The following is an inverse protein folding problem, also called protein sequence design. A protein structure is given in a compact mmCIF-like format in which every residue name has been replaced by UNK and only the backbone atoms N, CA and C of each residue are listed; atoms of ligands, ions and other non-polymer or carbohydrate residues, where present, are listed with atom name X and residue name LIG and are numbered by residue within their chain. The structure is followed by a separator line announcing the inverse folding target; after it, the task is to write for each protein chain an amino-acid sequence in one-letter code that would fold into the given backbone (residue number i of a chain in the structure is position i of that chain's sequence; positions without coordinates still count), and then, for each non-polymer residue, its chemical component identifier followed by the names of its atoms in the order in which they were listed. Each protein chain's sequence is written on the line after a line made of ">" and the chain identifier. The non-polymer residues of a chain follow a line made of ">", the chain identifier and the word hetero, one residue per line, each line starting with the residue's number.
data_IF_596110294392
#
_entry.id   IF_596110294392
#
_cell.length_a   1.000
_cell.length_b   1.000
_cell.length_c   1.000
_cell.angle_alpha   90.00
_cell.angle_beta   90.00
_cell.angle_gamma   90.00
#
_symmetry.space_group_name_H-M   'P 1'
#
loop_
_entity.id
_entity.type
_entity.pdbx_description
1 polymer ?
#
# COMPACT_ATOMS: atom_id res chain seq x y z
N UNK A 1 44.75 -20.68 -1.63
CA UNK A 1 43.87 -20.46 -2.84
C UNK A 1 44.53 -19.56 -4.01
N UNK A 2 45.10 -19.78 -5.62
CA UNK A 2 45.46 -18.74 -6.54
C UNK A 2 43.95 -17.36 -6.54
N UNK A 3 44.52 -16.18 -6.41
CA UNK A 3 43.75 -15.37 -6.69
C UNK A 3 43.67 -14.61 -7.84
N UNK A 4 42.80 -14.09 -8.72
CA UNK A 4 43.21 -13.32 -9.92
C UNK A 4 42.21 -12.03 -9.58
N UNK A 5 42.43 -11.36 -10.43
CA UNK A 5 41.86 -9.67 -10.24
C UNK A 5 40.72 -10.05 -11.43
N UNK A 6 39.66 -9.95 -11.23
CA UNK A 6 38.57 -9.29 -12.59
C UNK A 6 39.30 -8.79 -13.77
N UNK A 7 39.50 -8.90 -14.63
CA UNK A 7 39.49 -7.59 -15.81
C UNK A 7 37.80 -6.80 -16.13
N UNK A 8 36.81 -6.99 -15.14
CA UNK A 8 35.67 -6.08 -15.59
C UNK A 8 35.70 -4.79 -14.07
N UNK A 9 36.26 -5.61 -13.33
CA UNK A 9 35.82 -4.61 -11.61
C UNK A 9 36.73 -4.65 -11.03
N UNK A 10 38.07 -4.94 -11.54
CA UNK A 10 39.60 -5.51 -10.71
C UNK A 10 39.44 -5.95 -9.75
N UNK A 11 38.10 -6.26 -8.98
CA UNK A 11 38.48 -7.48 -7.48
C UNK A 11 38.77 -8.39 -7.54
N UNK A 12 39.08 -8.93 -6.10
CA UNK A 12 40.55 -10.25 -6.28
C UNK A 12 39.15 -11.42 -6.69
N UNK A 13 39.01 -12.48 -7.31
CA UNK A 13 37.95 -13.10 -7.18
C UNK A 13 38.85 -15.02 -6.99
N UNK A 14 37.88 -15.68 -6.43
CA UNK A 14 38.60 -17.22 -6.35
C UNK A 14 38.58 -17.71 -7.74
N UNK A 15 39.51 -17.94 -8.31
CA UNK A 15 39.55 -19.40 -9.90
C UNK A 15 37.47 -19.64 -9.96
N UNK A 16 37.06 -20.46 -8.91
CA UNK A 16 35.57 -20.95 -8.96
C UNK A 16 34.67 -20.19 -9.30
N UNK A 17 34.94 -18.87 -8.79
CA UNK A 17 33.85 -17.69 -8.83
C UNK A 17 33.65 -17.48 -10.06
N UNK A 18 35.35 -17.15 -10.84
CA UNK A 18 35.53 -16.13 -11.81
C UNK A 18 35.01 -17.32 -12.71
N UNK A 19 35.48 -18.43 -13.21
CA UNK A 19 34.58 -19.57 -13.78
C UNK A 19 33.17 -19.85 -14.07
N UNK A 20 32.70 -19.67 -12.68
CA UNK A 20 31.41 -19.24 -12.74
C UNK A 20 30.45 -18.13 -13.40
N UNK A 21 31.03 -16.67 -13.59
CA UNK A 21 30.91 -15.75 -13.61
C UNK A 21 31.25 -15.96 -15.51
N UNK A 22 32.13 -16.21 -16.06
CA UNK A 22 32.92 -16.50 -17.63
C UNK A 22 31.23 -17.09 -17.76
N UNK A 23 31.14 -18.52 -17.36
CA UNK A 23 30.07 -18.97 -18.06
C UNK A 23 28.54 -18.55 -18.00
N UNK A 24 27.89 -17.90 -16.94
CA UNK A 24 26.98 -17.02 -17.03
C UNK A 24 26.98 -15.86 -17.96
N UNK A 25 28.10 -15.89 -18.15
CA UNK A 25 28.42 -14.47 -19.28
C UNK A 25 28.31 -15.25 -21.22
N UNK A 26 28.63 -15.83 -21.14
CA UNK A 26 28.65 -17.24 -22.31
C UNK A 26 27.12 -17.68 -22.48
N UNK A 27 26.41 -18.18 -21.35
CA UNK A 27 25.35 -18.25 -21.77
C UNK A 27 24.65 -17.14 -21.83
N UNK A 28 24.32 -16.45 -21.09
CA UNK A 28 23.55 -14.75 -21.28
C UNK A 28 23.37 -14.71 -22.85
N UNK A 29 25.28 -14.61 -23.44
CA UNK A 29 25.37 -14.09 -24.91
C UNK A 29 24.86 -14.84 -25.32
N UNK A 30 24.81 -16.42 -25.67
CA UNK A 30 23.99 -17.61 -26.70
C UNK A 30 22.65 -18.07 -26.27
N UNK A 31 22.15 -17.28 -24.89
CA UNK A 31 20.64 -17.23 -24.62
C UNK A 31 19.66 -16.50 -25.25
N UNK A 32 20.01 -15.45 -25.99
CA UNK A 32 19.60 -14.02 -26.28
C UNK A 32 19.12 -14.24 -28.10
N UNK A 33 20.38 -15.17 -28.58
CA UNK A 33 20.73 -15.57 -30.32
C UNK A 33 21.76 -16.54 -30.41
N UNK A 34 21.62 -17.28 -31.42
CA UNK A 34 22.55 -18.36 -32.19
C UNK A 34 23.99 -17.23 -32.17
N UNK A 35 25.16 -17.75 -31.51
CA UNK A 35 26.69 -16.58 -31.69
C UNK A 35 27.43 -17.38 -32.57
N UNK A 36 28.38 -16.83 -33.27
CA UNK A 36 29.79 -17.62 -33.64
C UNK A 36 30.81 -17.02 -32.73
N UNK A 37 31.78 -18.18 -32.59
CA UNK A 37 33.15 -17.16 -31.46
C UNK A 37 33.37 -16.55 -31.66
N UNK A 38 33.84 -16.05 -32.79
CA UNK A 38 34.43 -14.52 -33.08
C UNK A 38 33.18 -13.66 -31.98
N UNK A 39 31.74 -13.52 -32.56
CA UNK A 39 31.21 -12.80 -32.01
C UNK A 39 31.10 -12.78 -30.31
N UNK A 40 31.10 -14.41 -29.67
CA UNK A 40 31.32 -14.50 -28.69
C UNK A 40 32.69 -13.90 -27.52
N UNK A 41 33.71 -13.70 -28.52
CA UNK A 41 34.77 -13.26 -28.24
C UNK A 41 35.17 -11.25 -28.36
N UNK A 42 33.81 -11.06 -28.93
CA UNK A 42 33.57 -9.41 -28.99
C UNK A 42 32.85 -9.06 -27.94
N UNK A 43 31.83 -10.27 -27.51
CA UNK A 43 30.70 -9.67 -26.48
C UNK A 43 31.00 -10.09 -25.38
N UNK A 44 31.95 -10.95 -24.98
CA UNK A 44 32.00 -11.32 -23.80
C UNK A 44 33.25 -10.82 -23.05
N UNK A 45 34.38 -10.40 -24.31
CA UNK A 45 35.77 -9.64 -23.92
C UNK A 45 36.64 -10.73 -23.13
N UNK A 46 36.26 -11.67 -23.10
CA UNK A 46 37.33 -12.75 -22.77
C UNK A 46 38.29 -13.62 -23.38
N UNK A 47 39.32 -13.46 -23.40
CA UNK A 47 40.95 -14.07 -23.76
C UNK A 47 40.34 -15.63 -24.88
N UNK A 48 40.94 -15.49 -26.10
CA UNK A 48 40.60 -16.71 -26.95
C UNK A 48 40.50 -18.05 -26.52
N UNK A 49 41.86 -17.93 -25.16
CA UNK A 49 41.75 -19.52 -25.11
C UNK A 49 41.18 -19.69 -23.65
N UNK A 50 40.91 -18.84 -23.29
CA UNK A 50 39.63 -18.86 -22.08
C UNK A 50 38.28 -19.07 -22.15
N UNK A 51 37.55 -18.24 -23.59
CA UNK A 51 36.57 -18.85 -23.93
C UNK A 51 36.32 -20.22 -24.87
N UNK A 52 37.81 -20.71 -25.39
CA UNK A 52 37.46 -21.69 -26.05
C UNK A 52 37.67 -22.97 -24.82
N UNK A 53 38.01 -22.67 -23.56
CA UNK A 53 38.34 -23.95 -22.84
C UNK A 53 36.64 -24.16 -22.22
N UNK A 54 36.17 -22.85 -21.80
CA UNK A 54 35.01 -22.60 -21.63
C UNK A 54 33.96 -23.41 -22.35
N UNK A 55 33.42 -22.40 -23.80
CA UNK A 55 32.90 -23.25 -24.26
C UNK A 55 33.38 -25.05 -25.04
N UNK A 56 34.10 -25.73 -24.48
CA UNK A 56 34.24 -26.57 -25.04
C UNK A 56 33.71 -27.47 -23.73
N UNK A 57 34.18 -27.09 -22.52
CA UNK A 57 33.58 -27.47 -21.08
C UNK A 57 31.64 -27.29 -21.41
N UNK A 58 31.23 -26.44 -21.68
CA UNK A 58 29.95 -26.10 -21.83
C UNK A 58 29.24 -27.39 -22.66
N UNK A 59 30.46 -27.50 -23.71
CA UNK A 59 29.77 -28.62 -24.59
C UNK A 59 29.38 -29.79 -24.00
N UNK A 60 30.61 -30.47 -23.33
CA UNK A 60 30.28 -31.56 -22.63
C UNK A 60 29.76 -31.65 -21.44
N UNK A 61 28.92 -30.42 -21.07
CA UNK A 61 28.44 -30.13 -19.84
C UNK A 61 26.84 -30.54 -20.64
N UNK A 62 26.62 -30.32 -22.30
CA UNK A 62 25.34 -30.70 -22.72
C UNK A 62 24.88 -29.20 -22.55
N UNK A 63 24.93 -28.10 -21.78
CA UNK A 63 24.76 -26.92 -21.74
C UNK A 63 24.10 -25.94 -23.15
N UNK A 64 25.09 -26.35 -23.65
CA UNK A 64 25.13 -25.38 -25.09
C UNK A 64 25.12 -26.41 -25.90
N UNK A 65 25.01 -26.62 -27.36
CA UNK A 65 25.40 -27.52 -28.35
C UNK A 65 25.38 -26.46 -29.74
N UNK A 66 26.61 -26.98 -30.51
CA UNK A 66 26.78 -26.40 -31.92
C UNK A 66 26.04 -27.23 -33.09
N UNK A 67 25.55 -25.70 -33.50
CA UNK A 67 24.32 -26.46 -35.00
C UNK A 67 25.35 -27.00 -35.76
N UNK A 68 24.94 -27.00 -37.19
CA UNK A 68 25.08 -27.76 -38.44
C UNK A 68 26.17 -26.12 -38.99
N UNK A 69 25.75 -24.98 -39.14
CA UNK A 69 26.28 -24.27 -39.77
C UNK A 69 27.77 -23.69 -38.49
N UNK A 70 28.10 -24.04 -37.72
CA UNK A 70 29.05 -23.88 -36.88
C UNK A 70 28.71 -22.93 -35.47
N UNK A 71 26.68 -22.58 -35.17
CA UNK A 71 27.34 -21.21 -34.30
C UNK A 71 27.00 -22.05 -33.08
N UNK A 72 26.87 -21.80 -31.85
CA UNK A 72 26.94 -21.96 -30.71
C UNK A 72 25.22 -21.31 -30.39
N UNK A 73 24.02 -22.76 -29.35
CA UNK A 73 23.29 -22.16 -28.88
C UNK A 73 22.45 -23.20 -27.71
N UNK A 74 21.99 -21.89 -26.74
CA UNK A 74 21.54 -22.67 -25.46
C UNK A 74 21.02 -24.07 -26.03
N UNK A 75 21.52 -25.53 -25.52
CA UNK A 75 20.83 -26.23 -25.41
C UNK A 75 19.38 -26.43 -24.55
N UNK A 76 18.49 -25.67 -25.49
CA UNK A 76 17.44 -25.49 -24.40
C UNK A 76 16.63 -26.97 -24.52
N UNK A 77 17.19 -27.97 -23.73
CA UNK A 77 16.46 -28.82 -23.11
C UNK A 77 15.39 -28.95 -22.63
N UNK A 78 13.73 -29.05 -22.84
CA UNK A 78 12.45 -28.51 -22.29
C UNK A 78 12.49 -29.27 -21.22
N UNK A 79 13.82 -29.20 -20.53
CA UNK A 79 13.87 -30.16 -19.14
C UNK A 79 14.69 -29.09 -17.76
N UNK A 80 15.16 -27.91 -18.66
CA UNK A 80 15.55 -27.20 -17.39
C UNK A 80 14.81 -26.62 -16.37
N UNK A 81 13.11 -26.59 -16.09
CA UNK A 81 12.59 -26.26 -15.16
C UNK A 81 11.72 -28.11 -14.69
N UNK A 82 12.06 -28.72 -15.40
CA UNK A 82 11.88 -30.60 -15.15
C UNK A 82 12.83 -31.10 -13.47
N UNK A 83 13.74 -30.47 -13.45
CA UNK A 83 14.86 -30.93 -12.36
C UNK A 83 14.58 -30.21 -11.21
N UNK A 84 13.66 -29.36 -10.79
CA UNK A 84 13.39 -28.76 -9.30
C UNK A 84 12.05 -29.61 -8.61
N UNK A 85 11.06 -30.29 -9.80
CA UNK A 85 9.97 -31.04 -9.19
C UNK A 85 9.95 -32.42 -9.73
N UNK A 86 10.79 -33.49 -9.74
CA UNK A 86 10.44 -34.53 -9.95
C UNK A 86 10.42 -35.83 -8.72
N UNK A 87 10.34 -35.06 -7.92
CA UNK A 87 9.43 -35.45 -6.47
C UNK A 87 7.92 -35.85 -7.02
N UNK A 88 7.33 -36.90 -7.06
CA UNK A 88 5.75 -36.51 -6.72
C UNK A 88 5.26 -36.03 -5.79
N UNK A 89 5.53 -34.69 -6.32
CA UNK A 89 4.96 -33.82 -5.49
C UNK A 89 3.26 -33.89 -4.91
N UNK A 90 2.64 -34.56 -3.92
CA UNK A 90 1.06 -34.52 -4.01
C UNK A 90 0.83 -33.89 -4.47
N UNK A 91 0.04 -33.58 -5.01
CA UNK A 91 -1.00 -32.71 -5.55
C UNK A 91 -1.67 -31.09 -4.38
N UNK A 92 -2.11 -32.03 -3.21
CA UNK A 92 -2.62 -31.16 -2.42
C UNK A 92 -1.16 -30.10 -1.62
N UNK A 93 0.07 -30.42 -1.95
CA UNK A 93 1.52 -30.10 -0.86
C UNK A 93 1.64 -28.64 -2.34
N UNK A 94 1.08 -29.19 -3.31
CA UNK A 94 1.65 -28.08 -4.03
C UNK A 94 0.92 -26.72 -4.04
N UNK A 95 -0.72 -27.16 -3.62
CA UNK A 95 -1.60 -26.27 -3.52
C UNK A 95 -1.33 -25.30 -2.38
N UNK A 96 -0.46 -26.29 -0.97
CA UNK A 96 -0.37 -25.74 0.26
C UNK A 96 1.28 -24.58 -0.39
N UNK A 97 1.95 -24.68 -1.15
CA UNK A 97 2.91 -23.93 -1.36
C UNK A 97 2.58 -23.04 -2.36
N UNK A 98 1.84 -22.63 -3.37
CA UNK A 98 0.95 -22.17 -3.39
C UNK A 98 0.27 -20.57 -3.14
N UNK A 99 -0.58 -21.30 -1.96
CA UNK A 99 -1.30 -20.76 -1.21
C UNK A 99 -0.34 -20.05 -0.12
N UNK A 100 0.97 -20.31 0.07
CA UNK A 100 1.87 -19.90 0.97
C UNK A 100 2.57 -18.95 0.41
N UNK A 101 2.85 -18.82 -1.11
CA UNK A 101 3.69 -17.73 -1.04
C UNK A 101 2.51 -16.48 -2.71
N UNK A 102 1.16 -16.71 -2.42
CA UNK A 102 0.12 -16.09 -2.95
C UNK A 102 -0.15 -15.40 -1.81
N UNK A 103 -0.49 -15.97 -0.47
CA UNK A 103 -0.83 -14.28 0.60
C UNK A 103 0.12 -13.63 0.95
N UNK A 104 1.19 -13.87 1.36
CA UNK A 104 2.07 -12.92 1.42
C UNK A 104 1.83 -11.35 0.48
N UNK A 105 1.82 -12.27 -0.80
CA UNK A 105 2.02 -10.95 -1.88
C UNK A 105 1.09 -10.40 -2.16
N UNK A 106 -0.37 -11.11 -1.70
CA UNK A 106 -1.34 -10.26 -1.71
C UNK A 106 -1.53 -9.04 -0.82
N UNK A 107 -1.52 -9.50 0.67
CA UNK A 107 -0.93 -8.39 1.76
C UNK A 107 -0.06 -7.29 2.10
N UNK A 108 1.28 -7.91 0.82
CA UNK A 108 2.10 -6.65 0.86
C UNK A 108 1.49 -5.35 -0.19
N UNK A 109 0.63 -5.97 -1.26
CA UNK A 109 0.22 -5.51 -2.54
C UNK A 109 -1.22 -4.73 -1.66
N UNK A 110 -2.07 -5.58 -0.81
CA UNK A 110 -2.76 -4.20 -0.46
C UNK A 110 -2.32 -3.65 1.11
N UNK A 111 -1.00 -3.96 1.58
CA UNK A 111 -0.28 -2.84 2.88
C UNK A 111 -0.01 -1.16 2.12
N UNK A 112 0.28 -1.74 0.80
CA UNK A 112 1.21 -0.54 -0.32
C UNK A 112 0.01 0.15 -0.66
N UNK A 113 -1.08 -0.58 -0.98
CA UNK A 113 -2.22 0.28 -1.89
C UNK A 113 -3.10 1.35 -0.23
N UNK A 114 -2.77 0.80 0.81
CA UNK A 114 -3.07 0.93 2.61
C UNK A 114 -2.31 2.61 2.64
N UNK A 115 -0.98 2.14 2.55
CA UNK A 115 -0.13 2.90 2.75
C UNK A 115 -0.46 4.23 1.40
N UNK A 116 -1.05 5.15 1.91
CA UNK A 116 -1.55 6.40 1.47
C UNK A 116 -0.17 6.87 1.19
N UNK A 117 -0.44 7.69 0.15
CA UNK A 117 1.00 8.50 -0.62
C UNK A 117 1.02 9.54 0.50
N UNK A 118 2.19 9.64 1.01
CA UNK A 118 2.87 10.43 1.93
C UNK A 118 3.09 11.08 1.11
N UNK A 119 2.05 12.24 0.50
CA UNK A 119 2.25 13.93 -0.23
C UNK A 119 3.39 14.30 0.64
N UNK A 120 4.49 14.55 -0.12
CA UNK A 120 5.21 15.26 0.50
C UNK A 120 4.52 16.68 0.42
N UNK A 121 4.43 16.85 1.25
CA UNK A 121 3.15 18.50 1.72
C UNK A 121 4.14 19.76 0.63
N UNK A 122 4.61 19.79 -0.55
CA UNK A 122 5.09 20.97 -0.89
C UNK A 122 4.59 22.18 0.01
N UNK A 123 5.25 22.44 0.67
CA UNK A 123 5.07 23.35 1.52
C UNK A 123 4.37 24.81 0.95
N UNK A 124 3.18 24.89 1.09
CA UNK A 124 2.42 25.61 0.51
C UNK A 124 2.12 27.11 2.07
N UNK A 125 2.58 28.49 1.45
CA UNK A 125 2.87 29.58 2.53
C UNK A 125 1.63 29.03 3.78
N UNK A 126 2.43 29.66 4.97
CA UNK A 126 1.34 29.04 6.06
C UNK A 126 0.41 30.12 6.35
N UNK A 127 -0.42 30.44 5.69
CA UNK A 127 -1.85 31.10 5.70
C UNK A 127 -2.13 31.01 7.06
N UNK A 128 -2.11 32.39 7.79
CA UNK A 128 -2.87 32.12 9.15
C UNK A 128 -4.50 32.16 9.11
N UNK A 129 -5.39 31.23 9.67
CA UNK A 129 -6.42 31.65 9.66
C UNK A 129 -6.85 32.87 10.06
N UNK A 130 -8.04 33.85 9.47
CA UNK A 130 -9.07 34.97 10.48
C UNK A 130 -9.39 34.65 11.62
N UNK A 131 -9.87 33.20 11.55
CA UNK A 131 -10.64 32.96 12.94
C UNK A 131 -10.87 31.34 12.75
N UNK A 132 -11.88 31.39 13.54
CA UNK A 132 -12.17 29.58 14.07
C UNK A 132 -14.16 29.80 13.93
N UNK A 133 -14.61 28.90 14.30
CA UNK A 133 -15.99 28.35 14.51
C UNK A 133 -16.70 26.88 14.61
N UNK A 134 -16.92 26.48 16.22
CA UNK A 134 -17.29 24.74 15.80
C UNK A 134 -18.32 24.87 15.31
N UNK A 135 -18.86 23.96 14.97
CA UNK A 135 -20.07 22.38 14.62
C UNK A 135 -20.33 21.42 15.36
N UNK A 136 -21.48 21.43 15.85
CA UNK A 136 -21.90 20.31 16.35
C UNK A 136 -23.07 19.62 15.55
N UNK A 137 -22.54 18.04 15.57
CA UNK A 137 -23.33 17.29 15.27
C UNK A 137 -24.38 16.65 16.02
N UNK A 138 -25.88 16.86 16.27
CA UNK A 138 -26.46 16.98 17.07
C UNK A 138 -27.43 15.44 16.95
N UNK A 139 -27.99 14.35 17.23
CA UNK A 139 -29.02 13.75 17.09
C UNK A 139 -30.24 13.56 18.18
N UNK A 140 -31.16 13.73 17.69
CA UNK A 140 -32.49 13.57 18.10
C UNK A 140 -33.22 12.07 18.08
N UNK A 141 -34.31 11.93 18.78
CA UNK A 141 -35.29 10.78 18.67
C UNK A 141 -34.11 9.23 18.53
N UNK A 142 -32.90 9.28 18.93
CA UNK A 142 -32.45 7.83 18.59
C UNK A 142 -32.94 6.96 19.45
N UNK A 143 -32.66 5.49 18.65
CA UNK A 143 -33.49 4.53 19.38
C UNK A 143 -32.14 3.44 18.78
N UNK A 144 -31.56 2.94 20.69
CA UNK A 144 -30.32 2.08 20.38
C UNK A 144 -29.19 2.27 19.61
N UNK A 145 -28.99 3.63 19.41
CA UNK A 145 -27.96 3.69 18.41
C UNK A 145 -26.26 3.33 19.42
N UNK A 146 -25.58 2.39 17.93
CA UNK A 146 -24.08 1.82 18.57
C UNK A 146 -23.18 2.40 18.34
N UNK A 147 -23.63 2.84 16.99
CA UNK A 147 -22.30 3.68 16.31
C UNK A 147 -22.97 4.61 15.23
N UNK A 148 -22.77 5.32 14.50
CA UNK A 148 -23.02 6.73 13.77
C UNK A 148 -21.74 6.86 12.65
N UNK A 149 -22.46 7.78 11.40
CA UNK A 149 -21.63 7.87 10.56
C UNK A 149 -22.11 9.21 10.09
N UNK A 150 -21.45 10.57 9.83
CA UNK A 150 -21.54 11.55 9.71
C UNK A 150 -20.33 12.11 7.92
N UNK A 151 -21.21 12.86 6.99
CA UNK A 151 -20.56 13.06 6.28
C UNK A 151 -20.37 14.64 6.14
N UNK A 152 -19.74 15.65 6.26
CA UNK A 152 -19.82 16.73 5.70
C UNK A 152 -18.91 17.32 4.73
N UNK A 153 -20.19 17.98 3.78
CA UNK A 153 -19.08 18.87 2.92
C UNK A 153 -19.05 20.63 3.04
N UNK A 154 -17.49 20.79 3.42
CA UNK A 154 -17.46 22.29 2.92
C UNK A 154 -16.72 22.58 1.68
N UNK A 155 -16.84 24.17 1.71
CA UNK A 155 -15.47 24.96 0.49
C UNK A 155 -14.08 24.94 0.92
N UNK A 156 -12.92 23.69 0.29
CA UNK A 156 -11.94 23.86 1.26
C UNK A 156 -10.97 25.15 0.73
N UNK A 157 -11.55 26.14 -0.32
CA UNK A 157 -11.18 27.48 -1.03
C UNK A 157 -11.15 28.58 0.47
N UNK A 158 -12.85 28.01 1.21
CA UNK A 158 -13.00 29.21 2.27
C UNK A 158 -12.67 28.39 3.89
N UNK A 159 -12.52 27.56 3.91
CA UNK A 159 -12.36 27.52 5.15
C UNK A 159 -11.49 25.68 4.98
N UNK A 160 -11.04 25.39 6.54
CA UNK A 160 -9.98 23.82 6.61
C UNK A 160 -10.69 23.42 7.68
N UNK A 161 -10.31 22.25 7.86
CA UNK A 161 -10.72 21.28 9.38
C UNK A 161 -9.82 21.37 10.08
N UNK A 162 -9.66 21.13 11.40
CA UNK A 162 -8.93 22.05 12.55
C UNK A 162 -8.79 20.60 13.05
N UNK A 163 -9.97 20.51 13.93
CA UNK A 163 -10.17 19.18 15.05
C UNK A 163 -11.56 18.39 14.82
N UNK A 164 -11.63 17.26 15.96
CA UNK A 164 -12.89 16.80 16.00
C UNK A 164 -12.85 16.08 17.12
N UNK A 165 -13.57 16.63 17.92
CA UNK A 165 -13.64 15.95 19.80
C UNK A 165 -15.19 15.29 19.42
N UNK A 166 -15.32 13.75 19.86
CA UNK A 166 -15.78 13.17 20.99
C UNK A 166 -17.43 14.41 21.62
N UNK A 167 -18.87 13.76 21.15
CA UNK A 167 -19.90 14.68 22.41
C UNK A 167 -20.01 13.37 23.00
N UNK A 168 -20.93 14.28 24.23
CA UNK A 168 -21.57 13.36 24.96
C UNK A 168 -22.27 11.69 24.80
N UNK A 169 -22.88 12.00 23.49
CA UNK A 169 -23.91 10.90 23.86
C UNK A 169 -23.58 9.30 23.31
N UNK A 170 -22.50 9.06 22.58
CA UNK A 170 -21.92 7.86 22.87
C UNK A 170 -20.86 7.42 23.73
N UNK A 171 -20.80 8.51 24.84
CA UNK A 171 -19.95 8.62 25.92
C UNK A 171 -18.11 8.88 25.58
N UNK A 172 -17.66 9.59 26.48
CA UNK A 172 -16.42 10.10 26.71
C UNK A 172 -15.26 9.24 26.10
N UNK A 173 -14.93 9.88 24.88
CA UNK A 173 -13.19 9.27 24.28
C UNK A 173 -12.23 10.38 25.20
N UNK A 174 -11.48 9.76 25.76
CA UNK A 174 -10.41 9.97 26.38
C UNK A 174 -9.34 11.22 25.44
N UNK A 175 -8.76 12.19 25.66
CA UNK A 175 -8.46 13.19 24.68
C UNK A 175 -6.82 12.64 24.35
N UNK A 176 -6.63 11.90 23.15
CA UNK A 176 -5.95 11.59 22.74
C UNK A 176 -5.89 12.72 21.86
N UNK A 177 -4.01 13.50 21.86
CA UNK A 177 -3.38 14.22 21.43
C UNK A 177 -2.74 13.76 20.25
N UNK A 178 -3.90 14.22 19.04
CA UNK A 178 -3.72 14.37 17.87
C UNK A 178 -3.04 15.66 17.27
N UNK A 179 -1.94 15.33 17.89
CA UNK A 179 -0.48 16.11 17.26
C UNK A 179 -0.18 16.17 16.13
N UNK A 180 -0.96 16.23 15.37
CA UNK A 180 -0.81 16.62 13.69
C UNK A 180 -2.00 16.51 12.70
N UNK A 181 -1.94 17.50 12.22
CA UNK A 181 -3.19 17.82 11.23
C UNK A 181 -3.18 16.34 10.30
N UNK A 182 -3.50 15.11 10.47
CA UNK A 182 -3.18 14.16 9.41
C UNK A 182 -4.57 13.84 8.97
N UNK A 183 -4.47 13.73 7.60
CA UNK A 183 -5.61 13.42 6.49
C UNK A 183 -6.93 12.27 7.47
N UNK A 184 -6.29 11.73 8.18
CA UNK A 184 -6.93 10.82 8.74
C UNK A 184 -6.81 10.87 10.20
N UNK A 185 -7.74 10.66 11.29
CA UNK A 185 -7.28 10.18 12.67
C UNK A 185 -8.20 8.88 13.25
N UNK A 186 -7.63 8.63 14.31
CA UNK A 186 -8.85 7.90 15.22
C UNK A 186 -8.52 8.49 16.74
N UNK A 187 -9.72 8.55 17.59
CA UNK A 187 -9.48 8.48 19.16
C UNK A 187 -10.52 7.13 19.91
N UNK A 188 -9.68 6.42 20.64
CA UNK A 188 -9.98 5.69 21.49
C UNK A 188 -10.55 5.56 23.34
N UNK A 189 -11.82 5.78 23.00
CA UNK A 189 -12.29 5.80 24.60
C UNK A 189 -12.06 4.39 25.39
N UNK A 190 -12.55 4.14 26.37
CA UNK A 190 -12.81 3.46 27.39
C UNK A 190 -13.96 2.39 26.87
N UNK A 191 -14.83 3.00 25.95
CA UNK A 191 -15.95 1.57 25.33
C UNK A 191 -15.73 2.61 23.85
N UNK A 192 -15.69 3.82 23.71
CA UNK A 192 -15.94 4.34 21.85
C UNK A 192 -14.70 4.14 20.92
N UNK A 193 -14.82 4.51 19.59
CA UNK A 193 -13.68 4.50 18.92
C UNK A 193 -14.26 6.10 18.19
N UNK A 194 -14.09 6.85 18.23
CA UNK A 194 -14.09 7.59 17.22
C UNK A 194 -13.05 7.91 15.92
N UNK A 195 -12.95 7.89 15.13
CA UNK A 195 -13.00 8.26 13.51
C UNK A 195 -13.19 8.79 12.70
N UNK A 196 -11.84 10.01 11.93
CA UNK A 196 -12.45 10.80 11.00
C UNK A 196 -11.49 10.49 9.93
N UNK A 197 -11.62 11.09 8.59
CA UNK A 197 -11.37 11.18 7.56
C UNK A 197 -11.55 12.52 6.83
N UNK A 198 -10.61 12.96 6.10
CA UNK A 198 -10.87 14.63 5.79
C UNK A 198 -10.13 14.71 4.13
N UNK A 199 -10.90 14.41 3.10
CA UNK A 199 -10.75 15.21 1.66
C UNK A 199 -10.30 16.57 1.55
N UNK A 200 -9.27 16.92 1.67
CA UNK A 200 -9.25 18.47 1.31
C UNK A 200 -9.45 18.99 0.12
N UNK A 201 -9.53 17.92 -0.85
CA UNK A 201 -9.32 18.61 -2.44
C UNK A 201 -10.97 18.61 -2.37
N UNK A 202 -11.86 17.84 -2.41
CA UNK A 202 -13.15 17.26 -2.35
C UNK A 202 -13.77 18.39 -1.16
N UNK A 203 -13.61 18.66 -0.46
CA UNK A 203 -13.65 19.41 0.92
C UNK A 203 -15.36 18.50 2.28
N UNK A 204 -14.36 17.14 1.93
CA UNK A 204 -15.53 16.10 2.16
C UNK A 204 -14.50 15.90 3.75
N UNK A 205 -15.74 15.78 4.94
CA UNK A 205 -14.94 15.31 6.10
C UNK A 205 -15.95 13.76 6.26
N UNK A 206 -15.91 13.00 6.73
CA UNK A 206 -16.67 11.84 7.34
C UNK A 206 -15.70 11.57 8.50
N UNK A 207 -16.94 11.50 9.19
CA UNK A 207 -16.61 11.32 10.86
C UNK A 207 -17.30 9.81 11.25
N UNK A 208 -16.71 9.02 11.87
CA UNK A 208 -17.63 8.09 12.43
C UNK A 208 -17.33 8.14 13.94
N UNK A 209 -18.36 7.41 15.02
CA UNK A 209 -18.15 6.96 16.26
C UNK A 209 -18.93 5.32 16.19
N UNK A 210 -18.27 4.50 17.25
CA UNK A 210 -18.89 2.87 17.44
C UNK A 210 -18.55 2.74 18.94
N UNK A 211 -19.53 2.24 19.38
CA UNK A 211 -19.37 1.42 20.80
C UNK A 211 -18.35 0.33 20.68
N UNK A 212 -17.57 -0.16 21.62
CA UNK A 212 -16.62 -1.31 21.85
C UNK A 212 -17.19 -2.10 23.30
N UNK A 213 -16.86 -3.30 22.44
CA UNK A 213 -17.02 -4.26 23.29
C UNK A 213 -18.57 -4.90 23.36
N UNK A 214 -19.41 -4.93 24.70
CA UNK A 214 -20.41 -6.10 25.04
C UNK A 214 -21.59 -4.50 25.23
N UNK A 215 -21.33 -3.74 25.13
CA UNK A 215 -22.03 -2.10 25.50
C UNK A 215 -24.01 -2.44 24.70
N UNK A 216 -24.21 -2.11 25.31
CA UNK A 216 -25.90 -1.82 25.30
C UNK A 216 -25.98 -0.41 23.93
N UNK A 217 -26.70 0.03 23.36
CA UNK A 217 -26.95 0.77 22.59
C UNK A 217 -27.47 1.89 23.18
N UNK A 218 -27.23 3.37 22.39
CA UNK A 218 -28.03 4.62 23.60
C UNK A 218 -29.25 5.08 22.52
N UNK A 219 -30.39 5.67 23.33
CA UNK A 219 -31.38 6.42 22.89
C UNK A 219 -31.53 7.30 23.42
N UNK A 220 -32.34 8.42 22.82
CA UNK A 220 -32.49 9.70 22.91
C UNK A 220 -32.02 10.74 22.12
N UNK A 221 -31.66 11.79 22.44
CA UNK A 221 -31.09 13.25 22.30
C UNK A 221 -30.01 13.89 22.70
N UNK A 222 -28.65 14.34 22.25
CA UNK A 222 -27.40 14.82 22.52
C UNK A 222 -26.76 14.97 21.53
N UNK A 223 -25.22 15.11 21.78
CA UNK A 223 -24.02 16.23 20.78
C UNK A 223 -23.31 14.51 20.72
N UNK A 224 -22.83 14.12 18.95
CA UNK A 224 -22.54 13.42 18.70
C UNK A 224 -20.99 13.55 18.59
N UNK A 225 -20.54 15.03 18.08
CA UNK A 225 -19.29 15.59 18.03
C UNK A 225 -19.35 16.95 17.85
N UNK A 226 -18.24 17.61 18.48
CA UNK A 226 -17.93 18.93 17.88
C UNK A 226 -16.59 18.89 17.02
N UNK A 227 -16.91 20.03 15.67
CA UNK A 227 -15.93 19.60 14.50
C UNK A 227 -15.63 21.24 14.46
N UNK A 228 -14.35 21.59 14.65
CA UNK A 228 -13.39 22.93 14.88
C UNK A 228 -13.15 22.93 12.81
N UNK A 229 -13.55 24.60 12.93
CA UNK A 229 -13.04 24.61 11.27
C UNK A 229 -12.48 26.15 11.38
N UNK A 230 -11.60 26.20 10.70
CA UNK A 230 -10.75 27.61 10.38
C UNK A 230 -11.01 28.24 9.18
N UNK A 231 -11.51 29.75 9.00
CA UNK A 231 -11.90 30.16 7.46
C UNK A 231 -10.50 31.02 7.84
N UNK A 232 -10.70 31.61 5.93
CA UNK A 232 -9.53 32.31 5.32
C UNK A 232 -10.20 33.42 4.50
N UNK A 233 -11.64 33.47 4.79
CA UNK A 233 -11.85 34.60 3.77
C UNK A 233 -13.29 35.77 4.83
N UNK A 234 -13.07 37.11 4.72
CA UNK A 234 -13.74 37.81 5.40
C UNK A 234 -15.34 37.67 4.77
N UNK A 235 -15.56 37.47 3.96
CA UNK A 235 -16.87 37.32 3.15
C UNK A 235 -17.32 36.19 3.50
N UNK A 236 -17.14 35.05 4.42
CA UNK A 236 -17.58 33.66 5.30
C UNK A 236 -19.11 33.91 5.47
N UNK A 237 -19.57 33.29 4.18
CA UNK A 237 -21.03 33.06 4.76
C UNK A 237 -21.16 31.10 5.29
N UNK A 238 -21.60 30.86 6.06
CA UNK A 238 -21.71 29.69 6.42
C UNK A 238 -21.83 28.25 5.31
N UNK A 239 -20.83 27.72 4.44
CA UNK A 239 -20.60 27.11 3.60
C UNK A 239 -20.50 25.80 4.15
N UNK A 240 -20.91 25.06 4.51
CA UNK A 240 -20.90 23.72 5.39
C UNK A 240 -22.26 23.05 5.51
N UNK A 241 -22.35 21.78 4.88
CA UNK A 241 -23.76 20.91 4.81
C UNK A 241 -23.57 19.28 5.22
N UNK A 242 -24.51 19.11 6.05
CA UNK A 242 -24.72 17.36 5.78
C UNK A 242 -25.30 16.99 4.81
N UNK A 243 -23.87 16.18 4.42
CA UNK A 243 -24.56 15.34 3.56
C UNK A 243 -25.19 13.80 3.52
N UNK A 244 -26.68 14.11 2.96
CA UNK A 244 -27.34 12.66 3.47
C UNK A 244 -27.25 12.08 2.05
N UNK A 245 -26.96 12.77 1.35
CA UNK A 245 -27.08 11.69 -0.70
C UNK A 245 -25.99 11.69 -0.58
N UNK A 246 -24.81 11.71 -0.68
CA UNK A 246 -23.49 11.81 -0.82
C UNK A 246 -22.87 10.04 -1.35
N UNK A 247 -22.71 9.91 -3.14
CA UNK A 247 -22.55 8.78 -3.90
C UNK A 247 -21.99 7.46 -2.99
N UNK A 248 -21.03 8.02 -2.43
CA UNK A 248 -19.83 7.10 -1.69
C UNK A 248 -19.91 6.75 -0.43
N UNK A 249 -20.72 7.83 0.86
CA UNK A 249 -20.69 7.88 1.80
C UNK A 249 -22.25 8.21 2.34
N UNK A 250 -22.69 7.51 3.04
CA UNK A 250 -24.22 7.85 3.58
C UNK A 250 -24.34 8.72 5.26
N UNK A 251 -24.71 9.25 5.31
CA UNK A 251 -24.83 9.66 6.84
C UNK A 251 -26.27 8.76 7.30
N UNK A 252 -25.53 8.39 8.27
CA UNK A 252 -26.68 7.35 9.14
C UNK A 252 -26.42 6.98 10.62
N UNK A 253 -27.09 6.39 11.33
CA UNK A 253 -26.82 6.32 12.41
C UNK A 253 -27.15 4.26 12.53
N UNK A 254 -26.34 3.57 13.86
CA UNK A 254 -25.77 2.67 13.27
C UNK A 254 -26.80 1.76 14.36
N UNK A 255 -26.99 0.56 14.38
CA UNK A 255 -27.66 -0.58 15.17
C UNK A 255 -26.06 -1.34 15.87
N UNK A 256 -26.36 -2.30 16.78
CA UNK A 256 -25.16 -3.16 16.93
C UNK A 256 -25.18 -4.12 15.76
N UNK A 257 -26.42 -4.49 15.06
CA UNK A 257 -25.84 -5.38 14.37
C UNK A 257 -25.69 -4.80 12.21
N UNK A 258 -25.10 -3.00 12.39
CA UNK A 258 -24.59 -2.07 11.74
C UNK A 258 -25.83 -1.79 10.76
N UNK A 259 -27.34 -1.93 11.53
CA UNK A 259 -28.50 -1.65 10.09
C UNK A 259 -28.64 -0.41 10.97
N UNK A 260 -28.97 0.74 9.58
CA UNK A 260 -29.42 2.15 9.76
C UNK A 260 -30.82 1.69 10.92
N UNK A 261 -30.90 3.06 11.68
CA UNK A 261 -31.61 3.18 12.43
C UNK A 261 -32.62 4.44 12.56
N UNK A 262 -34.27 4.45 12.97
CA UNK A 262 -34.27 5.67 13.28
C UNK A 262 -33.67 6.33 14.32
N UNK A 263 -33.90 7.90 13.44
CA UNK A 263 -33.47 9.39 13.98
C UNK A 263 -32.62 10.02 13.32
N UNK A 264 -32.67 11.49 13.67
CA UNK A 264 -32.37 12.81 12.98
C UNK A 264 -30.89 13.48 13.60
N UNK A 265 -30.14 13.72 12.34
CA UNK A 265 -29.00 14.34 12.78
C UNK A 265 -29.28 15.56 12.49
N UNK A 266 -28.51 16.38 12.94
CA UNK A 266 -28.21 18.08 12.42
C UNK A 266 -27.62 18.54 12.64
N UNK A 267 -26.90 19.78 12.10
CA UNK A 267 -25.48 20.53 11.99
C UNK A 267 -26.16 21.72 13.01
N UNK A 268 -25.59 22.35 14.18
CA UNK A 268 -26.19 23.32 15.20
C UNK A 268 -24.75 24.04 15.48
#
# INVERSE_FOLDING_TARGET
>A
MPQIKCPYCGTTINLKNRRREDFQLILRSVGTKERSFSELLKITKLPRKTLYLRLRQLLSENKITKNEKGLYCVNNGKDMFKGVFHGEINRPVLFLLILCISVPAIGLSFALMMQSSVYETTSSPEITPIGYFDVKIVVKEALNVYGWQAVIEFDPQKVRFVDVISGDFLGDTDEVDCDKIDVHGYVLGSFSMLCYHVDVDEGVLVIAQTLLGSQEGRSGDGVLAHVRFAYYTEDYEHSYRLALDNPYFKTCLLTKELIPTEGRMYLY
#
